data_IF_008258083441
#
_entry.id   IF_008258083441
#
_cell.length_a   1.000
_cell.length_b   1.000
_cell.length_c   1.000
_cell.angle_alpha   90.00
_cell.angle_beta   90.00
_cell.angle_gamma   90.00
#
_symmetry.space_group_name_H-M   'P 1'
#
loop_
_entity.id
_entity.type
_entity.pdbx_description
1 polymer ?
#
# COMPACT_ATOMS: atom_id res chain seq x y z
N UNK A 1 -54.57 -16.08 15.50
CA UNK A 1 -53.17 -17.05 15.22
C UNK A 1 -53.34 -16.16 13.93
N UNK A 2 -52.59 -15.65 13.80
CA UNK A 2 -51.17 -14.81 13.91
C UNK A 2 -50.25 -13.92 12.57
N UNK A 3 -50.04 -12.92 13.02
CA UNK A 3 -49.55 -11.87 12.39
C UNK A 3 -48.95 -12.47 11.72
N UNK A 4 -48.31 -12.11 10.48
CA UNK A 4 -47.23 -11.76 9.74
C UNK A 4 -47.34 -10.43 9.34
N UNK A 5 -45.93 -9.66 9.96
CA UNK A 5 -45.31 -8.64 9.90
C UNK A 5 -44.60 -8.24 8.43
N UNK A 6 -45.39 -7.39 7.51
CA UNK A 6 -44.61 -7.16 6.20
C UNK A 6 -43.58 -6.14 6.87
N UNK A 7 -42.08 -6.61 6.31
CA UNK A 7 -41.68 -5.74 6.77
C UNK A 7 -41.05 -4.72 5.77
N UNK A 8 -41.43 -3.61 6.18
CA UNK A 8 -41.41 -2.50 4.66
C UNK A 8 -39.73 -2.42 4.93
N UNK A 9 -38.96 -2.57 3.61
CA UNK A 9 -38.26 -1.90 3.21
C UNK A 9 -37.26 -0.86 4.15
N UNK A 10 -36.61 -0.72 4.86
CA UNK A 10 -36.07 0.12 5.57
C UNK A 10 -34.99 0.83 4.62
N UNK A 11 -35.07 2.00 4.63
CA UNK A 11 -34.04 2.88 3.40
C UNK A 11 -33.14 2.96 3.24
N UNK A 12 -31.99 2.32 2.72
CA UNK A 12 -30.05 2.13 3.46
C UNK A 12 -29.59 3.30 4.02
N UNK A 13 -28.92 3.25 5.23
CA UNK A 13 -28.34 3.90 5.57
C UNK A 13 -27.37 4.81 5.03
N UNK A 14 -27.57 6.66 5.46
CA UNK A 14 -26.85 7.39 4.85
C UNK A 14 -25.18 6.97 4.39
N UNK A 15 -24.90 6.86 2.99
CA UNK A 15 -23.16 6.02 2.93
C UNK A 15 -22.30 7.30 3.79
N UNK A 16 -21.69 6.17 4.50
CA UNK A 16 -20.49 6.82 4.71
C UNK A 16 -19.18 7.17 4.13
N UNK A 17 -19.25 8.46 3.67
CA UNK A 17 -18.55 9.40 3.08
C UNK A 17 -17.21 8.21 2.65
N UNK A 18 -16.83 8.03 1.29
CA UNK A 18 -16.12 6.71 0.90
C UNK A 18 -14.43 7.31 1.22
N UNK A 19 -13.74 6.39 2.26
CA UNK A 19 -12.87 6.52 2.64
C UNK A 19 -11.62 6.14 1.23
N UNK A 20 -10.48 6.23 1.06
CA UNK A 20 -9.67 6.35 0.20
C UNK A 20 -9.29 4.77 -0.10
N UNK A 21 -9.19 4.24 0.07
CA UNK A 21 -9.82 2.36 0.04
C UNK A 21 -10.85 2.04 -0.63
N UNK A 22 -11.78 2.82 -1.00
CA UNK A 22 -12.90 2.48 -1.97
C UNK A 22 -12.42 3.03 -3.14
N UNK A 23 -11.79 3.99 -3.94
CA UNK A 23 -11.95 4.69 -4.67
C UNK A 23 -10.94 3.77 -5.71
N UNK A 24 -9.64 3.35 -4.74
CA UNK A 24 -8.53 1.88 -5.25
C UNK A 24 -9.83 0.82 -6.13
N UNK A 25 -10.58 0.67 -5.60
CA UNK A 25 -11.22 -0.71 -6.13
C UNK A 25 -12.25 -0.60 -7.07
N UNK A 26 -12.74 0.52 -7.27
CA UNK A 26 -13.47 0.65 -8.64
C UNK A 26 -12.63 1.55 -9.41
N UNK A 27 -11.14 1.82 -9.39
CA UNK A 27 -10.54 2.09 -10.79
C UNK A 27 -9.86 0.53 -11.28
N UNK A 28 -9.62 -0.11 -10.44
CA UNK A 28 -9.64 -1.41 -10.79
C UNK A 28 -10.61 -1.91 -11.43
N UNK A 29 -11.72 -1.96 -10.98
CA UNK A 29 -12.80 -2.76 -11.54
C UNK A 29 -13.39 -1.86 -13.25
N UNK A 30 -12.96 0.17 -13.54
CA UNK A 30 -13.34 -0.02 -14.44
C UNK A 30 -12.29 0.26 -15.56
N UNK A 31 -11.10 -0.53 -15.02
CA UNK A 31 -9.92 -0.55 -16.30
C UNK A 31 -9.13 -1.20 -16.72
N UNK A 32 -9.28 -2.44 -16.57
CA UNK A 32 -8.14 -4.04 -16.58
C UNK A 32 -9.11 -5.26 -17.00
N UNK A 33 -9.76 -4.86 -19.01
CA UNK A 33 -9.37 -5.89 -19.67
C UNK A 33 -8.24 -6.62 -19.94
N UNK A 34 -7.35 -7.36 -18.80
CA UNK A 34 -6.08 -7.87 -19.05
C UNK A 34 -5.95 -8.37 -20.23
N UNK A 35 -4.75 -7.69 -20.99
CA UNK A 35 -3.90 -8.45 -22.01
C UNK A 35 -2.71 -8.62 -21.45
N UNK A 36 -2.35 -9.65 -20.80
CA UNK A 36 -1.57 -10.54 -20.26
C UNK A 36 -0.63 -10.45 -19.23
N UNK A 37 -0.12 -11.22 -18.28
CA UNK A 37 0.46 -11.39 -16.76
C UNK A 37 1.51 -10.24 -16.46
N UNK A 38 2.34 -9.96 -17.61
CA UNK A 38 3.29 -9.18 -17.80
C UNK A 38 2.41 -7.11 -17.13
N UNK A 39 1.41 -6.99 -17.96
CA UNK A 39 0.90 -5.72 -18.07
C UNK A 39 -0.14 -5.31 -16.30
N UNK A 40 -0.34 -7.01 -16.46
CA UNK A 40 -1.20 -6.93 -14.84
C UNK A 40 -0.31 -6.68 -13.78
N UNK A 41 0.89 -7.51 -13.52
CA UNK A 41 1.86 -7.15 -12.60
C UNK A 41 2.21 -5.50 -12.49
N UNK A 42 2.24 -5.08 -13.85
CA UNK A 42 2.49 -3.23 -14.20
C UNK A 42 1.75 -2.91 -13.25
N UNK A 43 0.14 -2.76 -13.70
CA UNK A 43 -0.41 -1.77 -12.95
C UNK A 43 -1.01 -2.30 -11.88
N UNK A 44 -0.42 -3.65 -11.02
CA UNK A 44 -0.62 -3.88 -9.96
C UNK A 44 0.20 -3.24 -9.13
N UNK A 45 1.89 -3.15 -9.34
CA UNK A 45 2.80 -2.34 -8.73
C UNK A 45 2.71 -0.93 -8.89
N UNK A 46 2.02 -0.33 -10.10
CA UNK A 46 1.50 0.99 -10.33
C UNK A 46 0.41 1.55 -9.20
N UNK A 47 -0.55 0.84 -9.11
CA UNK A 47 -1.73 1.13 -8.10
C UNK A 47 -0.94 1.50 -6.56
N UNK A 48 -0.02 0.30 -6.66
CA UNK A 48 0.89 0.17 -5.45
C UNK A 48 1.44 1.10 -4.89
N UNK A 49 2.42 1.74 -5.84
CA UNK A 49 3.70 2.63 -5.80
C UNK A 49 3.50 3.93 -4.54
N UNK A 50 1.98 4.35 -5.04
CA UNK A 50 1.58 5.74 -4.14
C UNK A 50 0.61 5.17 -2.85
N UNK A 51 0.25 3.99 -2.84
CA UNK A 51 -0.59 3.18 -1.86
C UNK A 51 -0.53 2.29 -1.21
N UNK A 52 1.14 2.22 -1.12
CA UNK A 52 1.64 0.98 -0.12
C UNK A 52 0.95 0.67 0.76
N UNK A 53 0.39 -0.44 1.00
CA UNK A 53 -0.37 -1.43 2.24
C UNK A 53 0.43 -1.56 3.26
N UNK A 54 2.07 -1.83 3.24
CA UNK A 54 2.80 -1.32 4.76
C UNK A 54 3.29 -0.17 4.07
N UNK A 55 3.52 1.32 4.33
CA UNK A 55 4.18 2.29 3.81
C UNK A 55 5.55 2.28 4.38
N UNK A 56 5.67 1.42 5.82
CA UNK A 56 6.95 0.89 6.08
C UNK A 56 7.59 -0.20 6.32
N UNK A 57 9.05 -0.04 6.60
CA UNK A 57 9.15 -1.90 6.74
C UNK A 57 8.90 -2.48 8.66
N UNK A 58 9.08 -3.21 8.36
CA UNK A 58 9.53 -3.80 10.22
C UNK A 58 10.59 -3.78 10.47
N UNK A 59 10.81 -2.85 11.75
CA UNK A 59 11.70 -2.71 12.60
C UNK A 59 13.23 -3.39 12.14
N UNK A 60 14.02 -2.90 11.76
CA UNK A 60 15.53 -3.08 11.37
C UNK A 60 16.46 -3.14 12.42
N UNK A 61 17.16 -3.77 13.19
CA UNK A 61 18.22 -3.39 14.34
C UNK A 61 19.91 -3.18 13.44
N UNK A 62 20.42 -2.54 13.56
CA UNK A 62 21.77 -2.57 13.11
C UNK A 62 22.56 -3.65 14.08
N UNK A 63 23.18 -4.46 13.19
CA UNK A 63 24.36 -5.14 13.54
C UNK A 63 25.50 -4.97 14.12
N UNK A 64 26.15 -3.75 13.48
CA UNK A 64 27.41 -3.06 13.76
C UNK A 64 27.07 -1.69 13.83
N UNK A 65 28.12 -0.47 14.03
CA UNK A 65 28.05 0.92 13.71
C UNK A 65 27.85 0.83 12.20
N UNK A 66 26.90 1.77 11.86
CA UNK A 66 27.14 1.90 10.32
C UNK A 66 26.70 3.01 10.02
N UNK A 67 27.48 3.95 8.53
CA UNK A 67 27.14 5.23 8.11
C UNK A 67 25.93 4.86 6.99
N UNK A 68 24.77 5.50 7.00
CA UNK A 68 23.59 5.84 6.46
C UNK A 68 23.28 6.82 6.10
N UNK A 69 23.65 7.08 4.78
CA UNK A 69 22.95 9.16 4.21
C UNK A 69 23.68 9.88 4.72
N UNK A 70 25.43 9.80 5.13
CA UNK A 70 26.18 10.79 6.09
C UNK A 70 25.89 10.47 7.29
N UNK A 71 24.95 9.61 8.01
CA UNK A 71 24.76 9.24 9.21
C UNK A 71 25.43 8.06 10.01
N UNK A 72 26.09 8.53 11.12
CA UNK A 72 26.49 7.09 11.67
C UNK A 72 25.26 6.83 12.60
N UNK A 73 25.27 5.75 12.22
CA UNK A 73 24.14 5.02 13.50
C UNK A 73 24.95 3.94 14.16
N UNK A 74 24.82 3.78 15.77
CA UNK A 74 25.46 3.01 16.41
C UNK A 74 24.85 1.52 15.94
N UNK A 75 25.61 0.45 16.93
CA UNK A 75 25.18 -1.09 16.87
C UNK A 75 23.77 -1.05 17.73
N UNK A 76 23.11 -2.21 17.56
CA UNK A 76 21.82 -2.43 17.94
C UNK A 76 20.79 -1.25 17.75
N UNK A 77 20.80 0.22 17.12
CA UNK A 77 19.90 1.15 16.99
C UNK A 77 18.77 0.61 16.06
N UNK A 78 17.23 0.71 15.91
CA UNK A 78 16.37 0.90 15.62
C UNK A 78 16.46 1.80 14.22
N UNK A 79 15.96 1.25 13.51
CA UNK A 79 15.92 1.28 11.96
C UNK A 79 14.45 1.11 11.10
N UNK A 80 13.92 2.01 10.91
CA UNK A 80 12.44 2.01 9.86
C UNK A 80 12.56 2.65 8.55
N UNK A 81 12.59 1.79 7.28
CA UNK A 81 12.38 2.38 5.95
C UNK A 81 10.93 2.67 5.86
N UNK A 82 10.98 3.90 5.17
CA UNK A 82 9.44 4.48 4.67
C UNK A 82 9.71 4.22 2.76
N UNK A 83 8.62 2.91 2.93
CA UNK A 83 9.18 2.24 1.42
C UNK A 83 7.94 3.85 0.41
N UNK A 84 6.90 3.81 1.11
CA UNK A 84 5.88 5.32 0.24
C UNK A 84 6.90 6.52 0.41
N UNK A 85 7.52 6.85 1.01
CA UNK A 85 8.32 8.05 0.56
C UNK A 85 9.66 7.96 -0.18
N UNK A 86 10.09 6.15 -0.28
CA UNK A 86 11.06 6.25 -1.67
C UNK A 86 10.50 5.79 -3.17
N UNK A 87 9.01 5.37 -2.82
CA UNK A 87 8.51 4.57 -4.07
C UNK A 87 7.81 6.30 -4.83
N UNK A 88 7.68 7.03 -4.01
CA UNK A 88 6.99 8.79 -4.41
C UNK A 88 8.34 9.93 -4.45
N UNK A 89 8.94 9.25 -3.89
CA UNK A 89 10.63 10.47 -4.17
C UNK A 89 10.32 10.99 -5.63
N UNK A 90 10.55 11.63 -6.10
CA UNK A 90 10.38 12.89 -7.00
C UNK A 90 12.06 12.98 -7.67
N UNK A 91 12.70 13.03 -6.54
CA UNK A 91 14.73 12.95 -6.85
C UNK A 91 14.66 11.71 -6.49
N UNK A 92 14.07 10.31 -6.67
CA UNK A 92 14.34 9.18 -7.17
C UNK A 92 14.36 8.52 -8.67
N UNK A 93 16.05 8.54 -9.29
CA UNK A 93 16.00 8.45 -10.81
C UNK A 93 16.14 6.67 -11.16
N UNK A 94 16.46 5.60 -10.03
CA UNK A 94 16.93 4.61 -9.77
C UNK A 94 16.83 3.91 -8.55
N UNK A 95 16.47 2.04 -9.07
CA UNK A 95 16.38 1.36 -8.11
C UNK A 95 14.96 0.90 -8.53
N UNK A 96 14.28 -0.53 -7.72
CA UNK A 96 13.42 -1.10 -7.87
C UNK A 96 11.96 -0.17 -7.00
N UNK A 97 10.64 -0.40 -7.32
CA UNK A 97 9.67 -0.02 -5.92
C UNK A 97 9.92 -0.88 -4.91
N UNK A 98 9.76 -0.69 -3.87
CA UNK A 98 9.69 -1.10 -2.58
C UNK A 98 8.02 -1.62 -2.01
N UNK A 99 7.37 -1.99 -3.05
CA UNK A 99 6.14 -2.47 -2.71
C UNK A 99 6.15 -3.65 -1.91
N UNK A 100 7.06 -4.18 -2.68
CA UNK A 100 6.97 -5.72 -1.81
C UNK A 100 8.19 -5.86 -1.21
N UNK A 101 8.69 -4.90 -0.80
CA UNK A 101 10.34 -4.81 0.01
C UNK A 101 11.63 -5.11 -1.38
N UNK A 102 12.63 -5.28 -0.60
CA UNK A 102 14.10 -5.56 -1.57
C UNK A 102 15.13 -6.67 -0.74
N UNK A 103 15.67 -7.54 -1.39
CA UNK A 103 16.63 -8.41 -0.54
C UNK A 103 16.03 -9.66 0.13
N UNK A 104 16.91 -9.84 1.06
CA UNK A 104 16.16 -11.31 1.65
C UNK A 104 14.74 -10.96 2.36
N UNK A 105 13.92 -9.87 2.76
CA UNK A 105 13.18 -9.51 3.83
C UNK A 105 11.80 -8.43 2.81
#
# INVERSE_FOLDING_TARGET
>A
MSEACDGGDAPPPPGHTGGPGRRAARVLDAGHAATGEAETEEFVREALRPHSPAPFSLWRFTSADIELGGTRIPTRSPVLVDFQGVNTDPGRSTGPDLVFGAGPH
#
